data_IF_992126327180
#
_entry.id   IF_992126327180
#
_cell.length_a   1.000
_cell.length_b   1.000
_cell.length_c   1.000
_cell.angle_alpha   90.00
_cell.angle_beta   90.00
_cell.angle_gamma   90.00
#
_symmetry.space_group_name_H-M   'P 1'
#
loop_
_entity.id
_entity.type
_entity.pdbx_description
1 polymer ?
#
# COMPACT_ATOMS: atom_id res chain seq x y z
N UNK A 1 12.24 -12.58 0.47
CA UNK A 1 10.86 -12.61 -0.15
C UNK A 1 9.43 -13.62 -0.27
N UNK A 2 8.66 -13.33 1.04
CA UNK A 2 7.90 -14.57 0.72
C UNK A 2 6.52 -13.98 -0.63
N UNK A 3 5.45 -15.02 -1.26
CA UNK A 3 4.76 -15.19 -2.19
C UNK A 3 3.48 -15.59 -1.84
N UNK A 4 2.19 -14.25 -1.61
CA UNK A 4 1.12 -14.56 -1.39
C UNK A 4 0.00 -14.83 -2.39
N UNK A 5 -0.51 -15.69 -2.01
CA UNK A 5 -1.30 -15.82 -3.27
C UNK A 5 -2.63 -15.72 -2.86
N UNK A 6 -3.58 -14.84 -3.96
CA UNK A 6 -4.69 -14.54 -3.59
C UNK A 6 -5.86 -15.06 -4.98
N UNK A 7 -6.93 -15.97 -4.38
CA UNK A 7 -8.19 -16.43 -5.56
C UNK A 7 -8.84 -14.78 -5.70
N UNK A 8 -9.19 -14.52 -7.12
CA UNK A 8 -9.95 -13.32 -6.70
C UNK A 8 -10.78 -14.25 -7.95
N UNK A 9 -12.15 -13.51 -8.35
CA UNK A 9 -13.25 -13.82 -9.29
C UNK A 9 -12.43 -12.81 -10.39
N UNK A 10 -12.69 -14.00 -11.64
CA UNK A 10 -12.10 -13.55 -13.28
C UNK A 10 -12.95 -12.38 -13.50
N UNK A 11 -14.45 -11.92 -12.94
CA UNK A 11 -15.13 -11.33 -13.74
C UNK A 11 -14.53 -10.11 -13.04
N UNK A 12 -14.12 -9.66 -12.06
CA UNK A 12 -13.71 -8.87 -11.25
C UNK A 12 -12.53 -8.06 -12.17
N UNK A 13 -11.37 -8.96 -12.57
CA UNK A 13 -10.48 -8.72 -13.82
C UNK A 13 -10.86 -7.83 -14.78
N UNK A 14 -11.76 -8.41 -15.36
CA UNK A 14 -13.01 -8.31 -16.76
C UNK A 14 -13.74 -6.76 -16.35
N UNK A 15 -13.85 -6.37 -15.05
CA UNK A 15 -14.89 -5.18 -14.76
C UNK A 15 -14.18 -4.25 -14.55
N UNK A 16 -12.64 -4.32 -14.27
CA UNK A 16 -11.33 -3.69 -13.54
C UNK A 16 -10.49 -3.42 -14.54
N UNK A 17 -11.45 -4.21 -15.84
CA UNK A 17 -10.23 -4.13 -17.48
C UNK A 17 -8.63 -4.26 -16.82
N UNK A 18 -8.00 -5.07 -16.22
CA UNK A 18 -7.46 -5.30 -15.94
C UNK A 18 -6.35 -6.91 -15.99
N UNK A 19 -5.23 -6.71 -16.79
CA UNK A 19 -4.60 -8.33 -16.49
C UNK A 19 -4.36 -8.71 -15.06
N UNK A 20 -3.84 -10.17 -15.21
CA UNK A 20 -3.69 -10.61 -13.85
C UNK A 20 -2.42 -9.93 -12.90
N UNK A 21 -1.56 -9.57 -13.65
CA UNK A 21 -0.47 -8.39 -13.37
C UNK A 21 -0.23 -7.38 -12.56
N UNK A 22 -1.50 -6.55 -13.48
CA UNK A 22 -1.92 -5.33 -13.07
C UNK A 22 -2.79 -5.44 -11.88
N UNK A 23 -3.45 -6.62 -11.68
CA UNK A 23 -4.55 -6.72 -10.76
C UNK A 23 -4.09 -6.91 -9.16
N UNK A 24 -2.64 -7.41 -9.70
CA UNK A 24 -1.45 -7.90 -8.67
C UNK A 24 -0.97 -6.67 -7.80
N UNK A 25 -0.62 -5.81 -9.29
CA UNK A 25 0.26 -4.19 -8.47
C UNK A 25 -0.95 -3.70 -7.79
N UNK A 26 -2.10 -3.50 -8.30
CA UNK A 26 -3.19 -2.61 -7.72
C UNK A 26 -3.61 -3.28 -6.22
N UNK A 27 -3.59 -4.24 -6.21
CA UNK A 27 -4.08 -5.17 -4.70
C UNK A 27 -2.70 -5.02 -3.71
N UNK A 28 -1.26 -5.03 -4.70
CA UNK A 28 -0.33 -4.20 -3.50
C UNK A 28 -0.15 -3.12 -3.06
N UNK A 29 -0.62 -2.36 -3.66
CA UNK A 29 -0.58 -0.69 -3.60
C UNK A 29 -1.71 -0.73 -2.09
N UNK A 30 -2.70 -1.01 -3.06
CA UNK A 30 -4.04 -0.79 -1.94
C UNK A 30 -3.55 -1.15 -0.49
N UNK A 31 -2.95 -2.60 -0.58
CA UNK A 31 -3.45 -3.59 0.59
C UNK A 31 -1.79 -2.45 1.67
N UNK A 32 -0.53 -2.06 0.65
CA UNK A 32 0.07 -1.17 1.60
C UNK A 32 -0.17 0.21 1.87
N UNK A 33 -0.99 0.82 1.16
CA UNK A 33 -1.88 1.84 1.62
C UNK A 33 -2.98 2.05 2.76
N UNK A 34 -3.50 0.67 3.05
CA UNK A 34 -4.46 0.36 3.70
C UNK A 34 -3.98 0.36 5.10
N UNK A 35 -3.09 -0.70 4.93
CA UNK A 35 -2.27 -0.58 6.30
C UNK A 35 -1.33 0.62 6.96
N UNK A 36 -1.04 1.05 6.21
CA UNK A 36 -0.27 2.16 6.51
C UNK A 36 -1.41 3.39 6.94
N UNK A 37 -2.50 3.76 6.53
CA UNK A 37 -3.71 4.21 7.35
C UNK A 37 -4.38 3.69 8.09
N UNK A 38 -3.97 2.54 8.08
CA UNK A 38 -4.23 1.58 10.21
C UNK A 38 -3.58 1.70 10.92
N UNK A 39 -2.22 2.67 10.39
CA UNK A 39 -1.19 2.74 11.63
C UNK A 39 0.18 1.28 11.80
N UNK A 40 -0.69 0.37 10.70
CA UNK A 40 0.30 -1.12 10.73
C UNK A 40 1.40 -0.90 10.06
N UNK A 41 1.32 0.12 9.60
CA UNK A 41 2.88 -0.04 8.24
C UNK A 41 3.69 0.79 8.49
N UNK A 42 5.04 1.66 8.90
CA UNK A 42 5.71 3.18 8.74
C UNK A 42 5.29 3.36 7.19
N UNK A 43 5.61 4.32 6.77
CA UNK A 43 5.69 4.74 5.35
C UNK A 43 6.80 4.36 4.36
N UNK A 44 7.49 4.13 5.54
CA UNK A 44 8.68 2.82 4.30
C UNK A 44 8.34 1.71 4.04
N UNK A 45 7.63 1.03 5.31
CA UNK A 45 7.09 -0.23 5.15
C UNK A 45 6.67 -0.81 4.53
N UNK A 46 5.21 0.78 4.40
CA UNK A 46 4.26 0.39 3.30
C UNK A 46 4.77 0.76 1.69
N UNK A 47 5.33 1.10 1.19
CA UNK A 47 6.79 1.56 0.49
C UNK A 47 7.18 0.40 -0.18
N UNK A 48 8.09 -0.51 1.29
CA UNK A 48 8.64 -1.62 0.86
C UNK A 48 7.47 -2.64 0.31
N UNK A 49 6.25 -2.91 0.84
CA UNK A 49 5.31 -3.69 0.49
C UNK A 49 4.76 -3.32 -1.25
N UNK A 50 4.42 -2.05 -1.32
CA UNK A 50 4.02 -1.13 -2.56
C UNK A 50 4.83 -1.91 -3.76
N UNK A 51 6.24 -1.96 -3.28
CA UNK A 51 7.43 -2.16 -3.83
C UNK A 51 7.57 -0.61 -5.23
N UNK A 52 7.87 0.35 -3.90
CA UNK A 52 7.51 1.67 -5.09
C UNK A 52 8.88 2.54 -4.03
N UNK A 53 9.55 3.00 -4.56
CA UNK A 53 10.38 4.25 -3.59
C UNK A 53 9.54 4.82 -2.56
N UNK A 54 9.59 5.39 -1.29
CA UNK A 54 9.11 5.82 0.11
C UNK A 54 8.64 7.12 -0.76
N UNK A 55 9.36 8.27 -1.74
CA UNK A 55 8.73 9.36 -2.18
C UNK A 55 7.79 9.04 -2.88
N UNK A 56 7.60 7.88 -3.66
CA UNK A 56 6.32 7.92 -4.94
C UNK A 56 5.47 7.25 -4.17
N UNK A 57 5.65 6.50 -3.23
CA UNK A 57 4.68 5.67 -2.23
C UNK A 57 4.08 6.45 -1.55
N UNK A 58 4.31 7.85 -1.33
CA UNK A 58 4.12 8.98 -0.23
C UNK A 58 3.34 10.34 -1.20
N UNK A 59 3.43 10.55 -2.56
CA UNK A 59 2.77 11.05 -3.56
C UNK A 59 1.81 10.55 -4.10
N UNK A 60 1.65 9.35 -3.93
CA UNK A 60 0.00 8.39 -4.58
C UNK A 60 -0.62 8.06 -3.27
N UNK A 61 -0.44 8.46 -2.20
CA UNK A 61 -1.42 8.50 -0.88
C UNK A 61 -2.58 9.93 -1.02
N UNK A 62 -2.25 10.63 -1.90
CA UNK A 62 -3.33 12.09 -1.98
C UNK A 62 -3.93 11.35 -2.99
N UNK A 63 -3.46 10.72 -4.34
CA UNK A 63 -4.58 10.41 -5.60
C UNK A 63 -5.65 9.37 -4.79
N UNK A 64 -5.26 8.62 -3.86
CA UNK A 64 -6.11 7.71 -3.13
C UNK A 64 -7.08 8.13 -2.10
N UNK A 65 -6.82 9.71 -2.33
CA UNK A 65 -7.77 10.16 -0.95
C UNK A 65 -7.56 10.08 0.72
N UNK A 66 -6.75 9.13 0.74
CA UNK A 66 -5.71 9.05 2.32
C UNK A 66 -5.32 10.57 2.72
N UNK A 67 -6.08 11.06 3.58
CA UNK A 67 -5.12 12.10 4.50
C UNK A 67 -3.58 11.74 5.28
N UNK A 68 -2.70 12.63 4.76
CA UNK A 68 -1.53 11.96 5.23
C UNK A 68 -1.20 12.62 6.58
N UNK A 69 -1.99 13.18 7.06
CA UNK A 69 -2.26 13.23 8.31
C UNK A 69 -3.60 13.67 8.95
N UNK A 70 -3.12 12.30 10.59
CA UNK A 70 -2.49 12.57 11.44
C UNK A 70 -1.33 12.27 11.95
N UNK A 71 -0.69 12.92 12.33
CA UNK A 71 0.53 12.48 13.31
C UNK A 71 0.31 11.98 14.34
N UNK A 72 -0.19 10.20 14.89
CA UNK A 72 -0.57 10.18 16.23
C UNK A 72 0.93 9.34 16.70
N UNK A 73 1.49 9.88 17.73
CA UNK A 73 2.60 9.57 18.67
C UNK A 73 3.06 7.92 17.91
N UNK A 74 2.41 7.10 17.87
CA UNK A 74 2.69 5.43 17.18
C UNK A 74 3.27 5.86 15.72
N UNK A 75 3.06 6.62 15.35
CA UNK A 75 3.39 6.64 13.72
C UNK A 75 4.89 6.66 14.02
N UNK A 76 5.50 8.52 14.37
CA UNK A 76 6.40 8.39 14.77
C UNK A 76 7.50 7.82 15.11
N UNK A 77 6.81 6.89 16.37
CA UNK A 77 7.56 5.72 16.80
C UNK A 77 7.86 4.47 15.92
N UNK A 78 7.11 4.34 15.16
CA UNK A 78 6.95 2.99 13.60
C UNK A 78 8.91 3.68 12.67
N UNK A 79 8.12 4.97 12.75
CA UNK A 79 9.15 5.28 11.32
C UNK A 79 10.30 5.70 12.20
N UNK A 80 10.73 5.40 13.35
CA UNK A 80 11.91 5.76 13.73
C UNK A 80 12.61 4.04 14.37
N UNK A 81 11.30 3.24 14.67
CA UNK A 81 12.18 2.15 14.56
C UNK A 81 12.38 1.36 13.12
N UNK A 82 11.78 1.63 12.30
CA UNK A 82 11.73 0.94 10.74
C UNK A 82 12.69 1.61 10.05
N UNK A 83 13.44 2.82 10.25
CA UNK A 83 14.58 4.11 9.80
C UNK A 83 15.89 3.47 9.86
#
# INVERSE_FOLDING_TARGET
>A
METLAVEVPSETLVALELSPKEMAAELRLAAAMKLYELGRLSSGAAADLAGIPRPLFLAKLADYGIDTFPQTDDELEKERRDA
#
